data_IF_790064111155
#
_entry.id   IF_790064111155
#
_cell.length_a   1.000
_cell.length_b   1.000
_cell.length_c   1.000
_cell.angle_alpha   90.00
_cell.angle_beta   90.00
_cell.angle_gamma   90.00
#
_symmetry.space_group_name_H-M   'P 1'
#
loop_
_entity.id
_entity.type
_entity.pdbx_description
1 polymer ?
#
# COMPACT_ATOMS: atom_id res chain seq x y z
N UNK A 1 9.47 5.14 -23.57
CA UNK A 1 9.90 4.36 -22.82
C UNK A 1 8.89 4.40 -21.39
N UNK A 2 8.54 3.64 -20.90
CA UNK A 2 7.67 3.31 -19.53
C UNK A 2 8.69 3.74 -18.23
N UNK A 3 8.29 4.94 -17.52
CA UNK A 3 9.45 5.09 -15.99
C UNK A 3 8.27 5.10 -15.02
N UNK A 4 8.37 4.12 -14.19
CA UNK A 4 7.78 4.06 -12.51
C UNK A 4 8.77 5.07 -11.47
N UNK A 5 8.11 6.05 -11.25
CA UNK A 5 8.79 6.72 -9.73
C UNK A 5 8.25 6.11 -8.84
N UNK A 6 9.02 5.11 -8.43
CA UNK A 6 8.69 4.27 -7.27
C UNK A 6 9.50 4.28 -5.61
N UNK A 7 8.73 3.79 -5.13
CA UNK A 7 9.42 3.46 -4.11
C UNK A 7 9.16 2.17 -3.41
N UNK A 8 10.21 0.85 -2.88
CA UNK A 8 9.77 -0.55 -2.70
C UNK A 8 9.10 -0.44 -1.52
N UNK A 9 9.24 0.32 -0.15
CA UNK A 9 7.92 0.59 0.67
C UNK A 9 6.60 0.50 0.42
N UNK A 10 6.26 1.52 -1.01
CA UNK A 10 4.95 2.19 -0.91
C UNK A 10 4.27 0.91 -1.38
N UNK A 11 2.97 0.92 -0.60
CA UNK A 11 2.16 -0.76 -1.04
C UNK A 11 1.58 -0.21 -2.28
N UNK A 12 1.23 1.22 -2.60
CA UNK A 12 0.63 1.81 -3.49
C UNK A 12 1.31 1.56 -4.83
N UNK A 13 2.73 1.86 -5.21
CA UNK A 13 4.34 1.60 -5.70
C UNK A 13 4.10 -0.11 -6.24
N UNK A 14 4.04 -0.62 -4.92
CA UNK A 14 4.28 -2.34 -4.84
C UNK A 14 2.79 -2.94 -5.89
N UNK A 15 1.54 -2.16 -6.01
CA UNK A 15 0.68 -2.80 -6.37
C UNK A 15 0.95 -2.52 -7.93
N UNK A 16 0.86 -1.28 -8.53
CA UNK A 16 1.41 -0.81 -9.88
C UNK A 16 2.96 -1.80 -10.16
N UNK A 17 3.98 -2.06 -9.61
CA UNK A 17 4.53 -2.87 -10.17
C UNK A 17 4.04 -4.65 -10.30
N UNK A 18 3.49 -5.25 -9.57
CA UNK A 18 2.98 -5.83 -9.72
C UNK A 18 2.20 -6.05 -10.75
N UNK A 19 1.07 -5.17 -11.25
CA UNK A 19 -0.16 -4.95 -11.89
C UNK A 19 1.08 -5.14 -13.24
N UNK A 20 2.21 -4.17 -13.75
CA UNK A 20 2.90 -4.29 -15.03
C UNK A 20 3.70 -5.54 -15.16
N UNK A 21 4.38 -5.78 -14.01
CA UNK A 21 4.75 -7.50 -14.03
C UNK A 21 4.02 -8.59 -14.56
N UNK A 22 2.53 -8.50 -13.88
CA UNK A 22 1.58 -9.73 -14.41
C UNK A 22 1.16 -9.53 -15.59
N UNK A 23 1.22 -7.84 -16.58
CA UNK A 23 1.10 -7.58 -17.98
C UNK A 23 2.19 -8.18 -18.95
N UNK A 24 3.49 -8.15 -18.03
CA UNK A 24 4.62 -8.39 -18.87
C UNK A 24 4.84 -7.27 -19.42
N UNK A 25 4.82 -5.70 -18.95
CA UNK A 25 4.91 -4.77 -19.50
C UNK A 25 6.42 -4.27 -18.95
N UNK A 26 7.63 -3.84 -19.73
CA UNK A 26 8.59 -3.27 -19.29
C UNK A 26 8.46 -1.95 -19.35
N UNK A 27 9.36 -1.53 -18.24
CA UNK A 27 9.01 -0.25 -17.29
C UNK A 27 10.72 -0.01 -16.31
N UNK A 28 11.47 0.70 -16.42
CA UNK A 28 12.13 1.02 -15.49
C UNK A 28 11.89 2.12 -14.01
N UNK A 29 12.04 1.20 -13.04
CA UNK A 29 12.39 1.91 -11.86
C UNK A 29 12.50 2.71 -11.62
N UNK A 30 12.46 4.14 -11.16
CA UNK A 30 13.04 5.06 -10.41
C UNK A 30 12.76 5.14 -9.02
N UNK A 31 14.02 5.05 -8.14
CA UNK A 31 13.25 5.09 -6.92
C UNK A 31 13.39 6.76 -6.29
N UNK A 32 12.19 7.03 -5.94
CA UNK A 32 11.80 8.52 -5.70
C UNK A 32 12.02 8.86 -4.37
N UNK A 33 12.96 8.42 -3.34
CA UNK A 33 13.54 8.37 -2.34
C UNK A 33 14.55 9.06 -2.51
N UNK A 34 15.59 8.26 -3.56
CA UNK A 34 16.83 8.85 -4.17
C UNK A 34 17.17 10.58 -4.41
N UNK A 35 18.25 11.54 -3.79
CA UNK A 35 17.84 12.87 -4.01
C UNK A 35 17.69 13.40 -5.37
N UNK A 36 18.24 12.53 -6.17
CA UNK A 36 18.20 13.04 -7.49
C UNK A 36 16.92 12.62 -8.08
N UNK A 37 16.47 12.28 -8.00
CA UNK A 37 14.98 11.90 -8.29
C UNK A 37 14.07 12.94 -7.60
N UNK A 38 13.90 13.17 -6.55
CA UNK A 38 13.06 14.26 -5.56
C UNK A 38 12.33 15.36 -6.97
N UNK A 39 13.75 16.28 -7.04
CA UNK A 39 13.23 17.25 -8.45
C UNK A 39 12.83 16.68 -9.41
N UNK A 40 12.46 15.41 -10.10
CA UNK A 40 11.98 14.85 -11.16
C UNK A 40 10.96 14.58 -11.21
N UNK A 41 10.84 14.09 -9.74
CA UNK A 41 8.84 13.63 -9.15
C UNK A 41 8.30 15.07 -8.72
N UNK A 42 9.12 16.10 -8.62
CA UNK A 42 8.48 17.43 -8.32
C UNK A 42 7.61 18.20 -9.47
N UNK A 43 8.57 18.06 -10.47
CA UNK A 43 8.00 17.94 -11.78
C UNK A 43 7.02 17.54 -12.37
N UNK A 44 6.81 16.15 -11.94
CA UNK A 44 5.60 15.69 -12.73
C UNK A 44 4.71 15.28 -11.29
N UNK A 45 4.61 15.74 -10.27
CA UNK A 45 3.79 15.68 -8.90
C UNK A 45 3.90 16.04 -7.38
N UNK A 46 3.85 17.39 -7.63
CA UNK A 46 4.00 18.17 -6.75
C UNK A 46 3.79 18.09 -5.44
N UNK A 47 2.71 16.87 -4.85
CA UNK A 47 2.44 16.50 -3.92
C UNK A 47 3.65 15.47 -3.46
N UNK A 48 4.92 15.18 -4.61
CA UNK A 48 5.52 14.37 -4.11
C UNK A 48 5.34 12.88 -3.66
N UNK A 49 4.15 12.54 -3.71
CA UNK A 49 3.84 10.88 -3.78
C UNK A 49 3.69 10.21 -4.66
N UNK A 50 4.28 8.66 -4.38
CA UNK A 50 4.49 7.99 -5.46
C UNK A 50 3.39 6.53 -5.34
N UNK A 51 3.04 6.29 -6.69
CA UNK A 51 3.71 6.05 -7.73
C UNK A 51 3.11 6.85 -8.52
N UNK A 52 4.30 7.34 -9.47
CA UNK A 52 3.77 7.91 -10.95
C UNK A 52 4.48 7.12 -11.55
N UNK A 53 3.31 7.18 -12.86
CA UNK A 53 3.79 6.19 -14.45
C UNK A 53 3.96 7.91 -15.51
N UNK A 54 4.96 7.58 -16.31
CA UNK A 54 5.24 8.36 -17.36
C UNK A 54 5.18 7.38 -18.59
N UNK A 55 4.75 6.98 -18.94
CA UNK A 55 4.00 6.21 -20.16
C UNK A 55 4.17 6.88 -21.78
N UNK A 56 5.49 6.86 -21.94
CA UNK A 56 5.82 7.77 -23.53
C UNK A 56 5.30 9.31 -23.34
N UNK A 57 5.48 10.03 -22.29
CA UNK A 57 4.81 11.12 -22.34
C UNK A 57 3.66 11.62 -21.69
N UNK A 58 2.45 10.34 -21.28
CA UNK A 58 1.57 10.06 -20.62
C UNK A 58 1.86 10.18 -18.63
N UNK A 59 1.65 11.15 -18.67
CA UNK A 59 1.79 11.31 -16.92
C UNK A 59 0.87 10.77 -15.78
N UNK A 60 0.54 9.89 -15.08
CA UNK A 60 -0.43 9.34 -14.51
C UNK A 60 -0.53 9.36 -12.94
N UNK A 61 -1.15 9.85 -12.26
CA UNK A 61 -0.43 9.86 -10.77
C UNK A 61 -1.52 8.99 -10.27
N UNK A 62 -1.73 8.72 -8.96
CA UNK A 62 -1.92 7.75 -8.04
C UNK A 62 -2.31 6.72 -8.93
N UNK A 63 -1.98 5.38 -8.03
CA UNK A 63 -2.16 4.21 -8.23
C UNK A 63 -3.52 3.06 -9.15
N UNK A 64 -4.51 3.79 -8.42
CA UNK A 64 -5.45 3.10 -8.59
C UNK A 64 -6.08 3.85 -10.46
N UNK A 65 -5.75 5.14 -10.49
CA UNK A 65 -5.77 5.71 -11.94
C UNK A 65 -5.08 5.22 -13.01
N UNK A 66 -3.44 4.57 -12.29
CA UNK A 66 -2.51 4.55 -13.17
C UNK A 66 -2.88 2.60 -13.45
N UNK A 67 -3.53 1.96 -12.51
CA UNK A 67 -4.00 0.65 -12.88
C UNK A 67 -5.51 0.66 -13.99
N UNK A 68 -6.51 1.39 -13.66
CA UNK A 68 -7.27 1.99 -14.92
C UNK A 68 -6.58 2.07 -16.08
N UNK A 69 -5.59 3.02 -16.41
CA UNK A 69 -4.88 3.53 -17.01
C UNK A 69 -4.66 2.21 -18.08
N UNK A 70 -3.28 1.81 -17.53
CA UNK A 70 -2.51 0.44 -17.70
C UNK A 70 -3.83 -0.88 -18.51
N UNK A 71 -4.99 -0.93 -17.40
CA UNK A 71 -6.33 -2.08 -18.19
C UNK A 71 -6.33 -1.51 -19.49
N UNK A 72 -6.91 -0.43 -19.55
CA UNK A 72 -7.74 0.20 -20.65
C UNK A 72 -6.70 0.21 -21.81
N UNK A 73 -5.02 0.98 -21.88
CA UNK A 73 -4.67 0.67 -22.66
C UNK A 73 -3.85 -0.58 -22.99
N UNK A 74 -3.84 -1.66 -22.11
CA UNK A 74 -2.87 -2.52 -22.44
C UNK A 74 -3.81 -4.15 -21.79
N UNK A 75 -4.66 -4.20 -22.68
CA UNK A 75 -5.91 -5.38 -22.29
C UNK A 75 -5.45 -7.31 -21.98
N UNK A 76 -4.21 -6.97 -22.75
CA UNK A 76 -3.76 -8.11 -22.28
C UNK A 76 -3.72 -8.93 -20.88
N UNK A 77 -3.77 -9.64 -20.34
CA UNK A 77 -3.58 -10.08 -18.87
C UNK A 77 -4.45 -9.19 -17.70
N UNK A 78 -6.03 -9.26 -18.31
CA UNK A 78 -6.55 -8.24 -17.18
C UNK A 78 -6.40 -8.54 -15.77
N UNK A 79 -6.18 -7.60 -14.66
CA UNK A 79 -6.63 -7.78 -13.37
C UNK A 79 -7.81 -7.07 -12.87
N UNK A 80 -8.79 -6.43 -13.75
CA UNK A 80 -10.19 -6.39 -13.31
C UNK A 80 -10.93 -7.87 -14.02
N UNK A 81 -11.88 -8.17 -13.26
CA UNK A 81 -12.78 -9.38 -13.69
C UNK A 81 -13.54 -8.54 -15.07
N UNK A 82 -14.18 -9.36 -16.12
CA UNK A 82 -14.91 -9.32 -16.80
C UNK A 82 -15.84 -8.75 -16.70
N UNK A 83 -16.63 -9.96 -15.46
CA UNK A 83 -18.01 -9.73 -14.93
C UNK A 83 -17.97 -8.54 -14.09
N UNK A 84 -19.01 -7.32 -14.19
CA UNK A 84 -19.11 -6.15 -13.94
C UNK A 84 -19.34 -6.17 -12.13
N UNK A 85 -20.17 -7.44 -12.04
CA UNK A 85 -20.32 -7.40 -10.52
C UNK A 85 -19.38 -7.80 -9.24
N UNK A 86 -18.38 -8.98 -10.19
CA UNK A 86 -17.26 -9.38 -9.71
C UNK A 86 -16.14 -7.70 -10.04
N UNK A 87 -16.11 -7.09 -11.17
CA UNK A 87 -15.25 -5.92 -11.30
C UNK A 87 -15.36 -5.20 -9.81
N UNK A 88 -16.63 -4.64 -9.62
CA UNK A 88 -17.69 -3.48 -8.92
C UNK A 88 -16.51 -4.02 -7.24
N UNK A 89 -16.87 -5.53 -7.18
CA UNK A 89 -16.17 -5.92 -5.95
C UNK A 89 -14.90 -6.02 -5.61
N UNK A 90 -14.03 -6.11 -6.59
CA UNK A 90 -12.45 -5.96 -6.72
C UNK A 90 -11.99 -4.71 -6.32
N UNK A 91 -12.58 -3.59 -7.04
CA UNK A 91 -12.39 -2.43 -6.93
C UNK A 91 -12.84 -2.23 -5.64
N UNK A 92 -13.58 -2.51 -5.01
CA UNK A 92 -13.97 -2.09 -3.24
C UNK A 92 -12.46 -2.63 -2.60
N UNK A 93 -12.70 -3.87 -2.77
CA UNK A 93 -11.18 -4.06 -2.20
C UNK A 93 -10.10 -3.67 -2.20
N UNK A 94 -9.76 -3.07 -3.61
CA UNK A 94 -8.73 -2.11 -3.76
C UNK A 94 -8.64 -0.86 -3.27
N UNK A 95 -10.02 0.04 -2.83
CA UNK A 95 -10.60 0.72 -2.35
C UNK A 95 -10.26 0.71 -1.07
N UNK A 96 -10.31 -0.25 -0.10
CA UNK A 96 -10.43 -0.45 1.33
C UNK A 96 -8.53 -0.92 1.64
N UNK A 97 -8.08 -1.26 0.55
CA UNK A 97 -6.46 -1.56 0.59
C UNK A 97 -5.46 -0.08 0.64
N UNK A 98 -6.21 0.78 -0.30
CA UNK A 98 -5.43 1.64 -0.61
C UNK A 98 -5.96 2.95 0.46
N UNK A 99 -7.16 2.62 1.52
CA UNK A 99 -7.90 3.71 2.35
C UNK A 99 -7.45 3.00 4.09
N UNK A 100 -8.09 2.64 4.03
CA UNK A 100 -8.92 1.65 5.69
C UNK A 100 -7.60 0.94 5.99
N UNK A 101 -7.33 0.28 5.22
CA UNK A 101 -5.62 -0.77 5.59
C UNK A 101 -4.44 0.04 5.32
N UNK A 102 -4.51 0.68 4.24
CA UNK A 102 -3.54 1.91 4.46
C UNK A 102 -3.12 2.39 5.58
N UNK A 103 -4.02 3.28 5.66
CA UNK A 103 -4.49 4.05 7.01
C UNK A 103 -4.02 3.21 8.47
N UNK A 104 -4.20 2.70 8.83
CA UNK A 104 -3.97 1.26 10.27
C UNK A 104 -2.81 1.32 10.05
N UNK A 105 -2.35 1.03 9.03
CA UNK A 105 -1.30 -0.31 8.88
C UNK A 105 -0.48 1.52 8.76
N UNK A 106 0.01 2.14 8.03
CA UNK A 106 1.13 3.11 8.35
C UNK A 106 0.52 4.03 9.37
N UNK A 107 -0.24 4.07 10.09
CA UNK A 107 0.27 5.05 11.64
C UNK A 107 0.43 4.25 13.26
N UNK A 108 0.56 2.87 12.71
CA UNK A 108 0.82 1.96 13.54
C UNK A 108 2.37 1.86 13.19
N UNK A 109 2.82 1.93 11.80
CA UNK A 109 4.18 1.38 11.31
C UNK A 109 5.31 2.89 11.42
N UNK A 110 4.18 3.83 10.85
CA UNK A 110 5.53 5.21 11.49
C UNK A 110 6.43 5.38 12.40
N UNK A 111 5.71 5.22 13.57
CA UNK A 111 6.69 5.06 15.00
C UNK A 111 7.82 3.61 14.93
N UNK A 112 8.11 2.69 13.64
CA UNK A 112 9.09 1.98 13.66
C UNK A 112 10.33 3.02 13.12
N UNK A 113 9.98 3.25 12.36
CA UNK A 113 11.10 3.90 11.62
C UNK A 113 10.91 5.40 10.84
N UNK A 114 9.78 6.04 11.60
CA UNK A 114 10.18 7.81 11.86
C UNK A 114 10.19 8.33 12.82
N UNK A 115 10.77 9.34 13.25
CA UNK A 115 10.37 9.97 14.20
C UNK A 115 11.10 9.94 15.52
N UNK A 116 12.79 10.16 15.17
CA UNK A 116 13.26 10.80 16.80
C UNK A 116 12.14 11.48 17.90
N UNK A 117 11.76 11.15 18.40
CA UNK A 117 11.18 11.77 19.85
C UNK A 117 9.25 11.53 19.33
N UNK A 118 8.87 11.46 18.06
CA UNK A 118 7.32 10.98 18.84
C UNK A 118 7.01 9.99 19.34
N UNK A 119 6.09 9.75 20.16
CA UNK A 119 5.32 8.72 21.28
C UNK A 119 3.89 8.46 20.47
N UNK A 120 3.88 7.57 19.93
CA UNK A 120 2.21 6.42 19.61
C UNK A 120 1.53 7.13 20.52
N UNK A 121 0.09 7.85 20.32
CA UNK A 121 -0.56 7.86 21.18
C UNK A 121 -1.29 6.49 22.08
N UNK A 122 -1.31 6.28 23.55
CA UNK A 122 -1.97 5.09 24.24
C UNK A 122 -3.20 4.74 23.60
N UNK A 123 -2.72 3.51 23.39
CA UNK A 123 -4.36 2.92 22.68
C UNK A 123 -3.91 2.66 20.98
N UNK A 124 -3.23 3.12 20.21
CA UNK A 124 -2.98 3.01 19.03
C UNK A 124 -2.84 1.77 18.24
N UNK A 125 -2.22 0.45 19.13
CA UNK A 125 -1.99 -0.30 18.91
C UNK A 125 -3.01 -1.60 19.13
N UNK A 126 -4.17 -0.93 19.99
CA UNK A 126 -5.19 -1.93 20.66
C UNK A 126 -6.38 -1.42 19.29
N UNK A 127 -6.25 -0.26 19.33
CA UNK A 127 -7.52 -0.03 17.98
C UNK A 127 -6.89 -0.16 16.56
N UNK A 128 -5.48 -0.36 16.49
CA UNK A 128 -5.41 -0.66 15.28
C UNK A 128 -6.01 -2.17 15.08
N UNK A 129 -5.61 -3.03 15.98
CA UNK A 129 -5.99 -4.53 16.27
C UNK A 129 -7.56 -4.98 15.70
N UNK A 130 -8.51 -4.13 16.83
CA UNK A 130 -9.70 -3.98 16.83
C UNK A 130 -9.93 -3.89 15.11
N UNK A 131 -9.47 -2.85 14.60
CA UNK A 131 -10.10 -2.74 12.63
C UNK A 131 -9.25 -3.68 11.95
N UNK A 132 -8.44 -4.02 12.41
CA UNK A 132 -7.71 -5.38 11.21
C UNK A 132 -8.54 -6.63 11.49
N UNK A 133 -8.81 -6.49 12.97
CA UNK A 133 -9.34 -8.20 12.80
C UNK A 133 -10.83 -8.20 12.28
N UNK A 134 -11.77 -7.19 12.49
CA UNK A 134 -12.84 -6.79 11.40
C UNK A 134 -12.59 -6.81 10.30
N UNK A 135 -11.34 -6.46 9.55
CA UNK A 135 -11.15 -6.58 8.27
C UNK A 135 -10.68 -8.05 7.79
N UNK A 136 -9.73 -8.56 8.62
CA UNK A 136 -9.35 -10.12 8.39
C UNK A 136 -10.67 -11.20 8.62
N UNK A 137 -11.58 -10.82 9.27
CA UNK A 137 -13.09 -11.39 9.46
C UNK A 137 -13.89 -11.10 7.97
N UNK A 138 -13.60 -10.30 7.84
CA UNK A 138 -14.51 -9.53 6.29
C UNK A 138 -13.81 -10.58 4.80
N UNK A 139 -12.53 -10.04 5.02
CA UNK A 139 -11.44 -11.03 3.94
C UNK A 139 -11.83 -13.03 3.88
N UNK A 140 -11.92 -13.44 5.49
CA UNK A 140 -12.24 -15.12 5.99
C UNK A 140 -13.55 -14.96 4.94
N UNK A 141 -14.41 -14.04 5.01
CA UNK A 141 -16.00 -14.01 4.46
C UNK A 141 -15.81 -14.19 3.00
N UNK A 142 -15.13 -13.24 1.79
CA UNK A 142 -15.01 -13.04 1.20
C UNK A 142 -14.14 -14.12 0.10
N UNK A 143 -13.29 -14.84 0.97
CA UNK A 143 -12.65 -15.92 0.21
C UNK A 143 -13.38 -17.26 0.30
N UNK A 144 -14.25 -17.56 1.64
CA UNK A 144 -15.37 -18.46 1.55
C UNK A 144 -16.11 -18.44 0.12
N UNK A 145 -16.16 -17.22 -0.56
CA UNK A 145 -17.37 -17.03 -1.35
C UNK A 145 -16.46 -16.98 -2.46
N UNK A 146 -15.51 -17.01 -2.79
CA UNK A 146 -14.65 -16.59 -4.14
C UNK A 146 -13.94 -17.52 -4.24
N UNK A 147 -13.65 -18.72 -3.55
CA UNK A 147 -12.64 -19.67 -3.29
C UNK A 147 -11.33 -18.79 -3.65
N UNK A 148 -9.76 -19.45 -4.26
CA UNK A 148 -9.12 -19.43 -3.85
C UNK A 148 -8.33 -17.42 -4.25
N UNK A 149 -9.02 -16.84 -4.73
CA UNK A 149 -8.44 -15.59 -4.60
C UNK A 149 -9.75 -14.58 -4.11
N UNK A 150 -9.74 -13.66 -3.42
CA UNK A 150 -10.48 -12.48 -3.27
C UNK A 150 -12.09 -12.29 -3.88
N UNK A 151 -11.89 -12.77 -5.59
CA UNK A 151 -13.14 -12.01 -6.17
C UNK A 151 -13.17 -13.16 -7.17
N UNK A 152 -13.54 -14.53 -6.86
CA UNK A 152 -12.74 -15.51 -7.72
C UNK A 152 -11.70 -15.76 -8.86
N UNK A 153 -11.39 -15.04 -9.81
CA UNK A 153 -9.64 -15.37 -9.79
C UNK A 153 -8.98 -14.56 -9.37
N UNK A 154 -7.61 -14.10 -9.88
CA UNK A 154 -6.95 -13.21 -9.11
C UNK A 154 -7.27 -11.97 -10.05
N UNK A 155 -7.07 -11.12 -9.02
CA UNK A 155 -7.59 -9.76 -9.65
C UNK A 155 -6.77 -8.67 -8.93
N UNK A 156 -7.08 -7.47 -9.23
CA UNK A 156 -6.83 -5.98 -8.74
C UNK A 156 -7.20 -5.91 -6.87
N UNK A 157 -8.02 -6.88 -6.66
CA UNK A 157 -8.09 -6.96 -5.18
C UNK A 157 -7.11 -7.68 -4.18
N UNK A 158 -6.66 -8.83 -5.14
CA UNK A 158 -5.13 -9.74 -4.59
C UNK A 158 -4.30 -8.53 -4.70
N UNK A 159 -3.77 -8.49 -6.01
CA UNK A 159 -2.72 -7.36 -5.89
C UNK A 159 -2.85 -5.81 -5.05
N UNK A 160 -3.78 -5.50 -4.83
CA UNK A 160 -3.70 -4.03 -3.64
C UNK A 160 -3.73 -4.41 -2.11
N UNK A 161 -4.36 -5.49 -1.61
CA UNK A 161 -4.01 -5.96 -0.25
C UNK A 161 -2.61 -6.82 0.04
N UNK A 162 -2.09 -7.51 -1.10
CA UNK A 162 -1.04 -8.51 -0.51
C UNK A 162 0.40 -6.84 -0.24
N UNK A 163 0.60 -6.20 -0.99
CA UNK A 163 1.79 -5.38 -0.24
C UNK A 163 1.47 -4.98 0.89
N UNK A 164 0.32 -4.42 1.12
CA UNK A 164 -0.24 -4.19 3.01
C UNK A 164 0.21 -5.16 3.82
N UNK A 165 -0.21 -6.42 3.29
CA UNK A 165 -0.43 -7.73 4.39
C UNK A 165 1.07 -8.36 4.56
N UNK A 166 1.76 -7.75 4.16
CA UNK A 166 3.04 -8.32 4.06
C UNK A 166 3.93 -8.21 5.50
N UNK A 167 3.77 -7.00 5.86
CA UNK A 167 3.86 -5.95 6.94
C UNK A 167 3.59 -6.36 8.17
N UNK A 168 2.49 -6.92 8.31
CA UNK A 168 1.34 -7.04 9.93
C UNK A 168 1.84 -8.02 10.75
N UNK A 169 2.76 -8.85 10.50
CA UNK A 169 3.35 -9.65 11.25
C UNK A 169 4.29 -8.56 12.51
N UNK A 170 5.24 -8.25 11.53
CA UNK A 170 6.25 -7.38 11.96
C UNK A 170 5.90 -5.94 12.88
N UNK A 171 4.80 -5.79 12.76
CA UNK A 171 3.09 -4.83 13.47
C UNK A 171 3.14 -5.55 14.55
N UNK A 172 2.84 -6.40 14.47
CA UNK A 172 2.42 -6.69 15.64
C UNK A 172 0.78 -6.98 15.43
N UNK A 173 0.44 -7.50 14.44
CA UNK A 173 -0.92 -7.49 14.21
C UNK A 173 -1.05 -8.68 12.71
N UNK A 174 -0.74 -10.06 13.33
CA UNK A 174 -0.73 -10.98 12.23
C UNK A 174 -2.18 -11.42 12.25
N UNK A 175 -2.58 -11.93 11.07
CA UNK A 175 -3.19 -12.80 11.25
C UNK A 175 -3.10 -14.22 11.54
N UNK A 176 -3.88 -15.34 11.89
CA UNK A 176 -3.25 -16.20 12.38
C UNK A 176 -4.03 -17.94 11.92
N UNK A 177 -3.76 -18.79 11.78
CA UNK A 177 -4.33 -20.21 10.84
C UNK A 177 -5.46 -21.03 11.98
N UNK A 178 -5.73 -20.30 13.59
CA UNK A 178 -6.88 -20.32 14.01
C UNK A 178 -8.03 -19.40 13.91
N UNK A 179 -7.68 -18.35 13.57
CA UNK A 179 -8.57 -17.48 13.24
C UNK A 179 -8.89 -17.05 12.10
N UNK A 180 -8.10 -17.21 11.06
CA UNK A 180 -7.76 -16.43 9.68
C UNK A 180 -7.51 -17.77 8.82
N UNK A 181 -7.76 -18.93 8.65
CA UNK A 181 -7.27 -19.96 8.06
C UNK A 181 -7.47 -19.53 6.35
N UNK A 182 -8.34 -19.20 5.78
CA UNK A 182 -8.33 -18.88 4.57
C UNK A 182 -7.42 -17.69 3.76
N UNK A 183 -7.52 -16.41 4.49
CA UNK A 183 -6.83 -15.39 4.55
C UNK A 183 -5.32 -15.98 4.43
N UNK A 184 -4.72 -16.80 5.77
CA UNK A 184 -3.27 -16.90 5.39
C UNK A 184 -3.33 -18.39 4.32
N UNK A 185 -4.00 -19.02 3.99
CA UNK A 185 -4.07 -19.67 2.80
C UNK A 185 -3.78 -19.04 1.29
N UNK A 186 -4.53 -18.17 1.13
CA UNK A 186 -4.35 -17.10 0.45
C UNK A 186 -3.08 -16.36 0.22
N UNK A 187 -2.77 -16.08 1.49
CA UNK A 187 -1.55 -15.51 1.95
C UNK A 187 -0.02 -16.05 1.39
N UNK A 188 -0.34 -17.46 1.48
CA UNK A 188 0.13 -18.60 1.45
C UNK A 188 0.44 -18.85 -0.29
N UNK A 189 -0.62 -19.03 -0.93
CA UNK A 189 -1.07 -18.60 -1.91
C UNK A 189 0.16 -17.32 -3.25
N UNK A 190 -0.42 -16.56 -2.88
CA UNK A 190 0.21 -14.85 -3.30
C UNK A 190 1.45 -15.08 -3.14
N UNK A 191 2.28 -15.58 -1.92
CA UNK A 191 3.67 -15.78 -1.44
C UNK A 191 4.33 -16.87 -2.78
N UNK A 192 3.56 -17.92 -3.71
CA UNK A 192 3.87 -18.49 -4.30
C UNK A 192 4.11 -17.65 -6.30
N UNK A 193 3.28 -16.96 -6.31
CA UNK A 193 3.34 -16.42 -7.54
C UNK A 193 4.87 -15.62 -7.87
N UNK A 194 5.20 -15.09 -8.94
CA UNK A 194 6.75 -14.77 -9.31
C UNK A 194 6.55 -13.50 -9.20
N UNK A 195 5.25 -12.92 -9.57
CA UNK A 195 5.05 -10.98 -9.31
C UNK A 195 4.92 -10.94 -7.70
N UNK A 196 4.69 -11.63 -7.23
CA UNK A 196 4.75 -11.30 -5.73
C UNK A 196 6.32 -11.80 -5.09
N UNK A 197 6.84 -13.11 -5.56
CA UNK A 197 8.17 -13.58 -4.91
C UNK A 197 9.44 -12.11 -5.43
N UNK A 198 9.04 -11.43 -6.67
CA UNK A 198 9.67 -10.66 -7.19
C UNK A 198 9.66 -9.29 -6.17
N UNK A 199 8.43 -9.04 -5.74
CA UNK A 199 7.87 -7.83 -5.20
C UNK A 199 8.70 -7.76 -3.96
N UNK A 200 8.56 -8.92 -2.91
CA UNK A 200 9.31 -9.17 -1.51
C UNK A 200 10.43 -9.50 -1.78
N UNK A 201 11.27 -9.39 -2.62
CA UNK A 201 12.41 -9.75 -2.72
C UNK A 201 13.52 -8.08 -3.42
N UNK A 202 12.37 -7.58 -4.20
CA UNK A 202 12.98 -5.84 -4.10
C UNK A 202 12.87 -5.16 -2.62
N UNK A 203 11.45 -5.28 -1.76
CA UNK A 203 11.58 -5.09 -0.54
C UNK A 203 12.91 -5.55 0.59
N UNK A 204 12.85 -6.55 0.39
CA UNK A 204 14.03 -7.21 1.10
C UNK A 204 15.60 -6.67 0.65
N UNK A 205 15.38 -6.81 -0.76
CA UNK A 205 17.34 -5.68 -0.77
C UNK A 205 17.06 -4.28 -0.44
N UNK A 206 16.19 -3.94 -0.66
CA UNK A 206 16.05 -2.53 -0.44
C UNK A 206 16.29 -2.33 1.04
N UNK A 207 15.90 -3.14 1.65
CA UNK A 207 15.93 -3.36 3.51
C UNK A 207 17.62 -3.09 3.53
N UNK A 208 18.07 -4.08 3.00
CA UNK A 208 19.49 -4.85 3.86
C UNK A 208 20.34 -3.47 3.04
N UNK A 209 19.94 -3.29 1.86
CA UNK A 209 20.75 -1.88 1.55
C UNK A 209 20.68 -0.95 2.29
N UNK A 210 19.94 -0.93 3.53
CA UNK A 210 19.73 0.58 4.06
C UNK A 210 19.71 -0.02 5.65
N UNK A 211 20.45 -1.07 5.87
CA UNK A 211 20.57 -1.45 7.25
C UNK A 211 21.73 -0.82 7.99
N UNK A 212 21.51 0.26 8.75
CA UNK A 212 22.69 1.06 9.13
C UNK A 212 22.40 2.85 9.12
N UNK A 213 21.54 3.04 8.00
CA UNK A 213 21.06 3.94 7.98
C UNK A 213 20.07 4.46 8.78
N UNK A 214 20.13 6.05 9.31
CA UNK A 214 19.06 6.28 10.14
C UNK A 214 17.81 7.29 9.76
N UNK A 215 17.04 6.85 8.87
CA UNK A 215 15.50 7.26 8.48
C UNK A 215 15.24 8.84 8.78
N UNK A 216 16.21 9.84 7.89
CA UNK A 216 15.81 10.89 7.99
C UNK A 216 14.98 11.39 7.85
N UNK A 217 13.83 10.65 7.82
CA UNK A 217 11.93 11.23 7.68
C UNK A 217 12.04 12.22 8.88
N UNK A 218 12.01 13.79 8.96
CA UNK A 218 11.96 14.76 9.69
C UNK A 218 10.17 14.76 10.16
N UNK A 219 9.69 14.35 8.96
CA UNK A 219 8.01 14.94 9.55
C UNK A 219 7.14 13.59 8.55
N UNK A 220 6.19 13.43 8.71
CA UNK A 220 5.33 12.20 8.20
C UNK A 220 4.15 13.45 7.05
N UNK A 221 4.10 13.09 6.27
CA UNK A 221 2.95 13.57 5.18
C UNK A 221 1.37 12.65 5.31
N UNK A 222 0.75 13.23 6.32
CA UNK A 222 -0.46 12.80 6.50
C UNK A 222 -1.56 13.34 5.60
N UNK A 223 -2.03 11.87 5.02
CA UNK A 223 -3.29 12.03 4.23
C UNK A 223 -4.29 12.20 5.15
N UNK A 224 -5.69 12.59 3.87
CA UNK A 224 -6.86 12.53 4.33
C UNK A 224 -7.29 11.58 5.45
N UNK A 225 -7.28 10.01 4.62
CA UNK A 225 -7.61 8.63 5.16
C UNK A 225 -6.97 8.61 6.85
N UNK A 226 -5.55 9.00 6.48
CA UNK A 226 -4.66 8.02 7.74
C UNK A 226 -5.48 9.49 8.83
N UNK A 227 -5.59 10.91 8.64
CA UNK A 227 -6.47 11.51 9.56
C UNK A 227 -7.88 11.33 9.94
N UNK A 228 -8.55 11.01 8.68
CA UNK A 228 -9.89 10.03 9.96
C UNK A 228 -9.88 9.13 10.35
N UNK A 229 -9.22 7.97 10.39
CA UNK A 229 -8.85 7.01 11.15
C UNK A 229 -8.73 7.09 12.46
N UNK A 230 -7.51 8.01 13.04
CA UNK A 230 -6.96 8.60 13.97
C UNK A 230 -7.98 9.37 14.54
N UNK A 231 -8.53 10.15 13.97
CA UNK A 231 -9.56 10.78 14.67
C UNK A 231 -11.19 10.22 14.80
N UNK A 232 -11.30 9.74 13.73
CA UNK A 232 -12.32 8.45 14.24
C UNK A 232 -12.14 7.52 15.71
N UNK A 233 -11.06 7.32 15.84
CA UNK A 233 -10.52 6.13 16.83
C UNK A 233 -10.77 7.33 17.97
N UNK A 234 -10.41 8.78 18.30
CA UNK A 234 -10.70 9.01 19.58
C UNK A 234 -9.42 9.51 19.77
N UNK A 235 -8.39 9.44 18.76
CA UNK A 235 -6.91 10.17 19.00
C UNK A 235 -6.68 11.55 18.91
N UNK A 236 -7.71 12.53 18.81
CA UNK A 236 -7.65 14.27 18.53
C UNK A 236 -6.67 14.68 19.21
N UNK A 237 -6.45 14.77 20.30
CA UNK A 237 -5.39 15.58 20.93
C UNK A 237 -3.84 15.31 21.38
N UNK A 238 -3.97 14.13 20.76
CA UNK A 238 -2.15 14.00 20.57
C UNK A 238 -2.05 14.37 18.77
N UNK A 239 -3.35 13.90 18.09
CA UNK A 239 -2.53 14.64 16.73
C UNK A 239 -2.45 16.04 16.79
N UNK A 240 -3.57 17.51 17.26
CA UNK A 240 -3.22 18.23 17.96
C UNK A 240 -1.80 18.42 18.18
N UNK A 241 -1.27 17.69 19.45
CA UNK A 241 0.01 18.28 19.62
C UNK A 241 0.88 17.36 18.75
N UNK A 242 1.01 16.83 17.76
CA UNK A 242 1.69 16.89 16.70
C UNK A 242 2.16 18.07 15.75
N UNK A 243 0.85 18.39 15.43
CA UNK A 243 0.79 19.61 14.53
C UNK A 243 1.22 20.52 15.43
N UNK A 244 1.14 21.13 16.45
CA UNK A 244 1.76 22.19 17.12
C UNK A 244 3.12 21.87 17.83
N UNK A 245 3.53 20.77 17.97
CA UNK A 245 5.24 20.71 17.84
C UNK A 245 5.54 20.35 16.32
N UNK A 246 4.93 20.92 15.36
CA UNK A 246 5.61 20.81 13.95
C UNK A 246 5.90 19.60 13.29
N UNK A 247 5.52 18.41 13.86
CA UNK A 247 5.70 17.09 13.22
C UNK A 247 4.94 16.47 11.98
N UNK A 248 4.26 17.05 11.86
CA UNK A 248 2.76 17.07 10.83
C UNK A 248 3.20 18.05 9.42
N UNK A 249 3.39 17.04 8.33
CA UNK A 249 3.58 17.90 6.99
C UNK A 249 2.26 17.50 5.96
N UNK A 250 1.71 18.45 5.68
CA UNK A 250 0.68 17.83 4.70
C UNK A 250 1.14 17.99 3.07
N UNK A 251 0.25 16.94 2.44
CA UNK A 251 0.47 16.80 1.10
C UNK A 251 0.28 18.46 0.61
N UNK A 252 1.29 18.69 -0.68
CA UNK A 252 1.03 20.41 -1.22
C UNK A 252 -0.21 20.02 -2.19
N UNK A 253 -0.83 20.93 -2.37
CA UNK A 253 -1.98 20.95 -3.13
C UNK A 253 -1.65 20.89 -4.60
#
# INVERSE_FOLDING_TARGET
MRVLYDNPFSPFARKVRMVLDHKGLAYEAMDALAPEARDRLAAVNPRLEVPVLDDDGVVIVNSADIVAYVEHRYPERPVYPADPVRRVRARAWERRADTLLDAILHDISVFLWAFPGSTPPAGLAEAAREDLEALYADLERALADGGPWVCGDLSIADLALFPHLTGVKLLGVPFTEERHPRLLDWYRRMRKLDICRGDVARVQSFLAARAGDQPALQHIIWRGDRVEWLLARGFHEWFLGEIRAGRVAWPRA
#
